data_IF_770168763130
#
_entry.id   IF_770168763130
#
_cell.length_a   1.000
_cell.length_b   1.000
_cell.length_c   1.000
_cell.angle_alpha   90.00
_cell.angle_beta   90.00
_cell.angle_gamma   90.00
#
_symmetry.space_group_name_H-M   'P 1'
#
loop_
_entity.id
_entity.type
_entity.pdbx_description
1 polymer ?
#
# COMPACT_ATOMS: atom_id res chain seq x y z
N UNK A 1 27.50 -37.23 -40.30
CA UNK A 1 27.67 -35.86 -39.78
C UNK A 1 26.40 -35.06 -40.85
N UNK A 2 26.06 -34.01 -40.66
CA UNK A 2 24.99 -33.49 -39.35
C UNK A 2 23.76 -32.89 -39.98
N UNK A 3 22.91 -33.79 -38.90
CA UNK A 3 21.91 -33.13 -38.76
C UNK A 3 22.04 -32.22 -37.76
N UNK A 4 21.20 -30.84 -38.35
CA UNK A 4 21.46 -29.99 -37.60
C UNK A 4 19.44 -29.65 -37.14
N UNK A 5 19.37 -30.14 -36.01
CA UNK A 5 18.01 -30.02 -35.18
C UNK A 5 17.42 -28.08 -35.00
N UNK A 6 16.82 -27.91 -35.95
CA UNK A 6 16.65 -26.50 -35.61
C UNK A 6 15.50 -26.76 -34.70
N UNK A 7 16.01 -26.31 -33.56
CA UNK A 7 14.85 -25.88 -32.51
C UNK A 7 14.46 -25.05 -32.65
N UNK A 8 12.66 -24.74 -33.15
CA UNK A 8 12.13 -23.94 -33.33
C UNK A 8 11.49 -23.28 -32.08
N UNK A 9 12.10 -22.27 -31.34
CA UNK A 9 11.64 -21.49 -30.28
C UNK A 9 10.39 -20.93 -30.10
N UNK A 10 9.35 -22.08 -30.24
CA UNK A 10 8.15 -21.50 -29.61
C UNK A 10 8.11 -19.39 -29.53
N UNK A 11 7.81 -18.36 -30.30
CA UNK A 11 7.70 -17.73 -29.44
C UNK A 11 5.68 -17.43 -29.24
N UNK A 12 6.19 -17.61 -27.92
CA UNK A 12 4.53 -17.12 -26.61
C UNK A 12 4.07 -15.48 -27.13
N UNK A 13 3.26 -15.36 -28.22
CA UNK A 13 2.06 -14.06 -28.26
C UNK A 13 1.82 -14.28 -27.04
N UNK A 14 2.03 -13.43 -26.21
CA UNK A 14 1.52 -12.48 -25.03
C UNK A 14 0.05 -11.11 -25.62
N UNK A 15 -0.99 -11.52 -25.40
CA UNK A 15 -1.98 -11.10 -25.76
C UNK A 15 -3.03 -10.62 -24.74
N UNK A 16 -2.98 -9.23 -24.51
CA UNK A 16 -3.58 -8.79 -23.44
C UNK A 16 -5.07 -7.90 -23.67
N UNK A 17 -5.68 -8.07 -23.47
CA UNK A 17 -7.50 -7.51 -23.49
C UNK A 17 -7.92 -7.57 -22.18
N UNK A 18 -8.29 -5.98 -22.62
CA UNK A 18 -9.05 -5.25 -20.98
C UNK A 18 -10.20 -4.96 -21.27
N UNK A 19 -11.42 -5.14 -20.06
CA UNK A 19 -12.80 -5.36 -20.46
C UNK A 19 -12.94 -3.73 -19.51
N UNK A 20 -13.78 -3.00 -20.00
CA UNK A 20 -13.59 -1.97 -18.99
C UNK A 20 -15.15 -0.93 -19.36
N UNK A 21 -16.27 -1.55 -19.61
CA UNK A 21 -17.62 -1.78 -19.98
C UNK A 21 -18.36 -2.35 -18.94
N UNK A 22 -19.03 -1.64 -17.96
CA UNK A 22 -19.80 -2.07 -16.71
C UNK A 22 -20.87 -2.77 -17.68
N UNK A 23 -21.22 -3.96 -16.92
CA UNK A 23 -22.67 -4.35 -17.34
C UNK A 23 -23.77 -4.27 -16.44
N UNK A 24 -23.29 -4.03 -14.93
CA UNK A 24 -24.61 -4.02 -14.02
C UNK A 24 -24.74 -2.23 -14.10
N UNK A 25 -24.40 -0.93 -14.46
CA UNK A 25 -24.54 0.40 -14.38
C UNK A 25 -24.10 0.80 -15.19
N UNK A 26 -24.14 2.17 -15.57
CA UNK A 26 -23.84 3.28 -16.26
C UNK A 26 -22.40 3.17 -16.67
N UNK A 27 -21.70 3.58 -17.72
CA UNK A 27 -20.20 3.96 -18.13
C UNK A 27 -20.46 5.13 -17.49
N UNK A 28 -19.59 5.53 -16.65
CA UNK A 28 -19.21 7.13 -15.70
C UNK A 28 -20.32 7.28 -14.63
N UNK A 29 -20.40 5.86 -13.85
CA UNK A 29 -21.50 6.28 -12.74
C UNK A 29 -20.56 7.46 -11.31
N UNK A 30 -21.56 7.97 -11.13
CA UNK A 30 -20.45 9.09 -10.37
C UNK A 30 -20.12 8.43 -8.32
N UNK A 31 -21.02 7.51 -8.78
CA UNK A 31 -21.07 6.88 -7.29
C UNK A 31 -19.70 5.62 -7.15
N UNK A 32 -19.41 4.84 -8.33
CA UNK A 32 -18.46 4.70 -8.80
C UNK A 32 -17.21 5.04 -8.35
N UNK A 33 -17.15 6.59 -9.38
CA UNK A 33 -15.86 7.26 -9.47
C UNK A 33 -15.66 7.31 -7.72
N UNK A 34 -16.65 8.11 -7.08
CA UNK A 34 -16.76 8.62 -5.87
C UNK A 34 -15.75 7.22 -5.13
N UNK A 35 -16.20 5.66 -5.13
CA UNK A 35 -15.89 4.67 -4.05
C UNK A 35 -14.53 4.35 -4.99
N UNK A 36 -14.28 4.48 -5.49
CA UNK A 36 -13.09 3.98 -6.28
C UNK A 36 -12.01 5.33 -5.50
N UNK A 37 -12.60 6.62 -5.62
CA UNK A 37 -11.53 7.70 -5.18
C UNK A 37 -11.52 7.47 -3.21
N UNK A 38 -12.50 7.24 -2.66
CA UNK A 38 -12.61 6.88 -1.15
C UNK A 38 -11.73 5.79 -1.00
N UNK A 39 -11.61 4.75 -1.15
CA UNK A 39 -11.09 3.12 -1.51
C UNK A 39 -9.52 3.22 -1.95
N UNK A 40 -9.44 4.07 -2.70
CA UNK A 40 -8.13 4.38 -3.37
C UNK A 40 -7.23 3.64 -4.55
N UNK A 41 -8.87 2.72 -5.29
CA UNK A 41 -8.71 1.73 -6.29
C UNK A 41 -8.05 1.86 -7.25
N UNK A 42 -8.18 3.17 -7.77
CA UNK A 42 -7.36 3.48 -9.09
C UNK A 42 -5.30 3.99 -8.85
N UNK A 43 -5.17 3.33 -7.47
CA UNK A 43 -3.86 3.61 -7.49
C UNK A 43 -2.71 2.37 -8.17
N UNK A 44 -2.85 1.85 -8.91
CA UNK A 44 -2.32 1.09 -9.36
C UNK A 44 -1.10 1.45 -10.37
N UNK A 45 -0.90 2.84 -10.79
CA UNK A 45 0.04 3.10 -11.74
C UNK A 45 0.58 4.17 -10.21
N UNK A 46 1.89 4.57 -10.33
CA UNK A 46 2.94 5.01 -9.40
C UNK A 46 3.54 6.20 -10.57
N UNK A 47 2.80 7.31 -9.64
CA UNK A 47 3.74 8.66 -9.85
C UNK A 47 5.10 8.56 -10.41
N UNK A 48 5.20 8.99 -11.79
CA UNK A 48 7.03 9.01 -11.97
C UNK A 48 7.55 9.38 -10.88
N UNK A 49 8.86 9.67 -10.65
CA UNK A 49 9.73 10.34 -9.57
C UNK A 49 9.92 11.91 -10.81
N UNK A 50 9.51 13.21 -9.88
CA UNK A 50 9.91 14.22 -10.82
C UNK A 50 11.09 14.52 -10.45
N UNK A 51 12.11 14.08 -9.27
CA UNK A 51 12.80 14.21 -9.38
C UNK A 51 14.44 13.37 -9.00
N UNK A 52 13.59 11.85 -9.58
CA UNK A 52 14.65 10.51 -9.53
C UNK A 52 14.64 10.13 -8.28
N UNK A 53 15.77 9.21 -8.68
CA UNK A 53 16.01 8.26 -6.70
C UNK A 53 17.31 9.11 -6.95
N UNK A 54 17.39 9.67 -5.79
CA UNK A 54 18.65 10.26 -5.16
C UNK A 54 19.24 9.39 -4.24
N UNK A 55 20.52 9.31 -4.09
CA UNK A 55 21.50 8.78 -3.48
C UNK A 55 20.74 8.34 -2.05
N UNK A 56 20.41 7.30 -1.20
CA UNK A 56 19.67 6.59 -0.25
C UNK A 56 20.60 7.51 0.68
N UNK A 57 21.49 8.30 1.40
CA UNK A 57 22.15 8.81 2.40
C UNK A 57 21.67 10.60 2.50
N UNK A 58 21.05 10.84 1.31
CA UNK A 58 20.30 12.02 1.14
C UNK A 58 19.00 11.62 1.16
N UNK A 59 18.35 11.04 1.73
CA UNK A 59 16.97 10.35 1.75
C UNK A 59 16.92 10.17 3.30
N UNK A 60 15.83 10.80 3.68
CA UNK A 60 15.20 11.31 5.19
C UNK A 60 13.75 10.10 5.76
N UNK A 61 13.59 9.68 6.87
CA UNK A 61 12.87 8.85 6.93
C UNK A 61 11.76 10.00 7.67
N UNK A 62 10.59 10.29 7.39
CA UNK A 62 9.78 11.09 7.98
C UNK A 62 8.11 10.22 8.40
N UNK A 63 8.10 10.48 10.25
CA UNK A 63 6.56 9.77 10.61
C UNK A 63 5.87 10.43 9.70
N UNK A 64 4.25 9.68 9.77
CA UNK A 64 3.25 10.50 8.89
C UNK A 64 1.82 11.05 10.44
N UNK A 65 1.74 12.06 10.49
CA UNK A 65 0.82 11.59 11.03
C UNK A 65 -0.64 11.60 10.52
N UNK A 66 -1.33 10.78 11.16
CA UNK A 66 -2.50 9.88 10.23
C UNK A 66 -3.71 11.01 10.28
N UNK A 67 -4.00 11.74 11.43
CA UNK A 67 -4.91 12.59 11.62
C UNK A 67 -4.98 13.58 10.44
N UNK A 68 -3.53 14.36 10.20
CA UNK A 68 -3.81 14.99 8.59
C UNK A 68 -3.27 14.33 7.41
N UNK A 69 -3.09 13.05 7.37
CA UNK A 69 -3.27 11.98 6.45
C UNK A 69 -4.33 12.05 5.68
N UNK A 70 -5.75 11.58 6.48
CA UNK A 70 -6.93 10.89 6.49
C UNK A 70 -7.61 12.18 6.70
N UNK A 71 -7.71 13.74 6.61
CA UNK A 71 -8.16 14.90 6.52
C UNK A 71 -8.90 15.21 5.34
N UNK A 72 -9.01 14.62 4.35
CA UNK A 72 -9.21 14.63 3.37
C UNK A 72 -9.45 15.99 2.63
N UNK A 73 -7.81 16.64 3.07
CA UNK A 73 -7.43 17.50 2.30
C UNK A 73 -7.13 17.27 0.84
N UNK A 74 -6.71 18.06 -0.15
CA UNK A 74 -6.94 18.04 -1.50
C UNK A 74 -5.10 17.40 -1.39
N UNK A 75 -4.42 17.80 -0.77
CA UNK A 75 -2.57 17.61 -0.91
C UNK A 75 -3.10 16.23 0.34
N UNK A 76 -3.61 16.36 1.06
CA UNK A 76 -3.18 14.95 1.87
C UNK A 76 -4.08 13.76 0.92
N UNK A 77 -5.01 13.54 0.42
CA UNK A 77 -5.68 12.62 -0.60
C UNK A 77 -4.54 12.67 -2.17
N UNK A 78 -3.29 13.45 -2.51
CA UNK A 78 -2.68 12.93 -3.29
C UNK A 78 -1.54 12.45 -2.49
N UNK A 79 -1.19 12.53 -1.51
CA UNK A 79 -0.38 12.27 -0.36
C UNK A 79 -0.59 10.72 -0.32
N UNK A 80 -1.81 10.54 -0.05
CA UNK A 80 -2.51 9.22 0.48
C UNK A 80 -2.41 8.37 -0.69
N UNK A 81 -2.74 8.59 -2.16
CA UNK A 81 -2.70 7.97 -3.58
C UNK A 81 -1.42 7.49 -4.08
N UNK A 82 -0.44 8.24 -3.18
CA UNK A 82 1.03 7.60 -3.79
C UNK A 82 1.48 6.48 -2.69
N UNK A 83 0.85 6.91 -1.31
CA UNK A 83 1.22 5.87 -0.18
C UNK A 83 0.78 5.06 -0.70
N UNK A 84 -0.60 4.89 -1.22
CA UNK A 84 -1.33 3.82 -1.57
C UNK A 84 -0.68 3.12 -2.44
N UNK A 85 -0.65 3.75 -3.67
CA UNK A 85 0.58 3.47 -4.90
C UNK A 85 1.49 2.04 -4.91
N UNK A 86 2.37 2.69 -3.87
CA UNK A 86 3.29 1.87 -3.70
C UNK A 86 2.85 0.47 -2.62
N UNK A 87 2.12 1.14 -1.74
CA UNK A 87 1.36 -0.27 -0.89
C UNK A 87 1.19 -1.60 -2.32
N UNK A 88 0.18 -1.18 -3.00
CA UNK A 88 -0.61 -1.91 -4.08
C UNK A 88 0.04 -2.38 -5.41
N UNK A 89 1.04 -1.76 -5.30
CA UNK A 89 2.05 -2.21 -6.19
C UNK A 89 3.25 -3.65 -5.58
N UNK A 90 3.36 -3.01 -4.18
CA UNK A 90 4.99 -3.61 -3.88
C UNK A 90 4.18 -5.25 -3.07
N UNK A 91 2.58 -5.27 -2.71
CA UNK A 91 2.16 -6.16 -2.19
C UNK A 91 1.38 -6.92 -3.41
N UNK A 92 1.54 -8.44 -3.23
CA UNK A 92 0.70 -9.68 -4.28
C UNK A 92 -0.79 -9.21 -3.61
N UNK A 93 -0.72 -9.46 -2.67
CA UNK A 93 -2.91 -9.05 -2.55
C UNK A 93 -2.95 -7.62 -1.60
N UNK A 94 -4.39 -7.57 -1.97
CA UNK A 94 -4.41 -6.38 -1.17
C UNK A 94 -6.17 -6.54 -0.99
N UNK A 95 -6.49 -5.63 0.42
CA UNK A 95 -7.80 -5.51 0.59
C UNK A 95 -7.69 -4.38 1.08
N UNK A 96 -9.52 -3.73 0.37
CA UNK A 96 -9.37 -2.60 0.94
C UNK A 96 -9.36 -2.47 2.71
N UNK A 97 -10.16 -2.80 2.99
CA UNK A 97 -9.83 -3.23 4.62
C UNK A 97 -8.38 -2.48 5.39
N UNK A 98 -7.24 -2.82 4.17
CA UNK A 98 -5.95 -2.49 4.73
C UNK A 98 -6.18 -1.29 5.38
N UNK A 99 -6.91 0.10 4.32
CA UNK A 99 -6.95 1.21 4.51
C UNK A 99 -7.67 1.63 5.52
N UNK A 100 -8.42 1.29 6.14
CA UNK A 100 -9.50 0.94 7.04
C UNK A 100 -8.80 0.69 8.41
N UNK A 101 -7.64 -0.14 8.39
CA UNK A 101 -6.49 -0.95 9.30
C UNK A 101 -5.83 0.22 10.12
N UNK A 102 -5.19 0.87 8.76
CA UNK A 102 -4.34 2.11 8.28
C UNK A 102 -4.90 2.97 8.95
N UNK A 103 -6.10 3.40 8.60
CA UNK A 103 -6.97 4.99 9.42
C UNK A 103 -7.15 5.20 11.10
N UNK A 104 -7.67 3.82 11.55
CA UNK A 104 -8.32 3.22 12.74
C UNK A 104 -7.31 2.73 13.97
N UNK A 105 -6.58 1.95 13.69
CA UNK A 105 -6.16 1.29 14.63
C UNK A 105 -4.31 1.80 15.42
N UNK A 106 -5.40 2.34 16.34
CA UNK A 106 -4.25 3.27 16.99
C UNK A 106 -2.53 2.29 17.51
N UNK A 107 -2.55 1.09 17.13
CA UNK A 107 -1.49 0.60 17.19
C UNK A 107 -0.28 1.03 15.90
N UNK A 108 -0.91 1.60 14.41
CA UNK A 108 -0.02 1.59 13.52
C UNK A 108 0.59 2.86 13.17
N UNK A 109 1.41 2.74 12.93
CA UNK A 109 2.51 4.02 12.33
C UNK A 109 2.79 3.58 10.76
N UNK A 110 2.86 5.11 10.18
CA UNK A 110 3.19 5.01 8.83
C UNK A 110 4.76 5.78 8.70
N UNK A 111 5.60 5.40 8.15
CA UNK A 111 6.61 6.14 8.04
C UNK A 111 6.99 6.25 5.91
N UNK A 112 7.53 7.42 5.92
CA UNK A 112 7.79 7.45 4.47
C UNK A 112 9.14 8.08 4.36
N UNK A 113 10.21 7.73 3.48
CA UNK A 113 10.80 8.07 2.75
C UNK A 113 11.70 8.84 1.47
N UNK A 114 11.78 10.43 1.93
CA UNK A 114 11.76 11.17 0.64
C UNK A 114 13.31 11.79 0.67
N UNK A 115 13.21 12.03 -0.76
CA UNK A 115 14.69 12.52 -1.16
C UNK A 115 14.54 13.68 -0.61
N UNK A 116 15.66 14.76 -1.05
CA UNK A 116 16.10 16.26 -0.51
C UNK A 116 14.97 16.81 -0.64
N UNK A 117 14.33 17.70 -0.03
CA UNK A 117 12.90 18.84 -0.04
C UNK A 117 13.84 20.09 -0.42
N UNK A 118 13.10 19.99 -1.65
CA UNK A 118 13.52 21.76 -2.02
C UNK A 118 12.39 22.52 -1.73
N UNK A 119 12.26 23.06 -0.16
CA UNK A 119 11.82 23.96 0.61
C UNK A 119 11.13 25.05 -0.29
N UNK A 120 11.42 25.70 -0.98
CA UNK A 120 11.11 26.74 -1.90
C UNK A 120 10.29 26.27 -3.07
N UNK A 121 9.64 24.82 -3.70
CA UNK A 121 9.13 24.57 -4.40
C UNK A 121 7.58 24.32 -3.33
N UNK A 122 6.41 24.50 -3.37
CA UNK A 122 5.12 24.21 -2.70
C UNK A 122 4.28 23.30 -3.79
N UNK A 123 5.57 21.72 -3.94
CA UNK A 123 5.03 20.47 -4.24
C UNK A 123 4.84 19.79 -3.66
N UNK A 124 3.97 18.50 -3.54
CA UNK A 124 4.02 16.86 -2.73
C UNK A 124 5.82 16.64 -3.09
N UNK A 125 6.01 15.95 -1.73
CA UNK A 125 7.33 15.40 -2.34
C UNK A 125 7.07 14.38 -2.89
N UNK A 126 8.46 13.35 -3.39
CA UNK A 126 8.26 12.35 -4.22
C UNK A 126 8.24 11.75 -2.84
N UNK A 127 7.63 10.17 -2.77
CA UNK A 127 7.76 9.01 -1.91
C UNK A 127 8.41 8.03 -2.68
N UNK A 128 9.73 8.03 -2.11
CA UNK A 128 10.60 6.41 -2.51
C UNK A 128 10.38 5.31 -1.79
N UNK A 129 9.94 5.40 -0.44
CA UNK A 129 9.53 4.01 0.31
C UNK A 129 8.35 4.56 1.49
N UNK A 130 7.64 3.49 1.61
CA UNK A 130 6.57 4.15 2.82
C UNK A 130 6.07 2.59 3.20
N UNK A 131 6.39 2.64 4.73
CA UNK A 131 6.62 1.43 5.71
C UNK A 131 5.91 1.99 6.62
N UNK A 132 5.04 1.05 7.15
CA UNK A 132 3.41 0.74 8.17
C UNK A 132 4.45 -0.43 8.99
N UNK A 133 4.30 0.13 9.84
CA UNK A 133 4.67 -0.45 11.34
C UNK A 133 3.41 -0.98 12.22
N UNK A 134 3.22 -1.55 12.81
CA UNK A 134 2.38 -1.99 14.12
C UNK A 134 3.13 -2.45 15.51
N UNK A 135 2.79 -1.19 16.52
CA UNK A 135 3.10 -1.83 18.06
C UNK A 135 2.03 -2.72 18.13
N UNK A 136 3.07 -4.10 18.90
CA UNK A 136 2.60 -5.10 19.07
C UNK A 136 3.21 -5.21 20.68
N UNK A 137 2.02 -5.71 21.97
CA UNK A 137 2.35 -6.24 23.20
C UNK A 137 1.57 -5.60 24.41
N UNK A 138 2.29 -6.24 25.60
CA UNK A 138 1.55 -5.50 27.27
C UNK A 138 0.38 -5.92 26.89
N UNK A 139 0.61 -7.61 26.27
CA UNK A 139 -0.57 -8.42 26.95
C UNK A 139 -0.29 -9.36 27.49
N UNK A 140 -1.18 -9.47 29.10
CA UNK A 140 -0.59 -9.99 30.52
C UNK A 140 -1.05 -11.09 30.08
N UNK A 141 0.26 -12.26 30.53
CA UNK A 141 0.44 -13.65 30.22
C UNK A 141 -1.07 -14.66 30.57
N UNK A 142 -1.61 -14.05 31.65
CA UNK A 142 -3.03 -14.94 32.03
C UNK A 142 -3.76 -14.55 31.55
N UNK A 143 -3.98 -13.28 30.49
CA UNK A 143 -5.36 -12.87 29.14
C UNK A 143 -4.87 -13.69 28.56
N UNK A 144 -3.75 -14.07 28.07
CA UNK A 144 -3.21 -15.11 27.33
C UNK A 144 -3.65 -16.45 27.13
N UNK A 145 -3.41 -16.46 28.54
CA UNK A 145 -3.16 -18.55 28.81
C UNK A 145 -5.11 -18.73 28.81
N UNK A 146 -5.84 -18.03 29.36
CA UNK A 146 -7.20 -18.14 29.58
C UNK A 146 -7.84 -18.08 28.17
N UNK A 147 -7.45 -16.97 27.12
CA UNK A 147 -8.00 -16.89 25.71
C UNK A 147 -7.29 -18.05 24.73
N UNK A 148 -6.58 -18.73 24.67
CA UNK A 148 -5.86 -19.48 24.47
C UNK A 148 -6.24 -20.99 24.79
N UNK A 149 -6.96 -21.19 26.48
CA UNK A 149 -7.60 -22.18 26.69
C UNK A 149 -9.15 -22.05 26.29
N UNK A 150 -9.58 -20.98 25.96
CA UNK A 150 -10.67 -21.38 24.86
C UNK A 150 -10.78 -21.13 23.51
N UNK A 151 -9.08 -21.49 22.91
CA UNK A 151 -9.38 -21.62 21.77
C UNK A 151 -9.30 -20.24 20.90
N UNK A 152 -9.13 -18.96 21.83
CA UNK A 152 -9.70 -17.51 21.08
C UNK A 152 -8.44 -17.08 20.78
N UNK A 153 -7.85 -16.91 19.31
CA UNK A 153 -6.95 -15.84 18.82
C UNK A 153 -7.23 -14.35 18.40
N UNK A 154 -6.97 -13.57 19.24
CA UNK A 154 -7.85 -11.77 18.76
C UNK A 154 -6.91 -11.62 18.03
N UNK A 155 -7.71 -10.79 16.83
CA UNK A 155 -6.89 -9.86 15.56
C UNK A 155 -5.63 -9.08 16.04
N UNK A 156 -5.00 -9.39 16.49
CA UNK A 156 -3.87 -8.60 17.10
C UNK A 156 -3.02 -8.91 17.84
N UNK A 157 -2.04 -8.60 18.26
CA UNK A 157 -0.77 -8.77 19.31
C UNK A 157 0.11 -10.47 18.39
N UNK A 158 -0.17 -10.87 17.10
CA UNK A 158 0.09 -11.81 16.53
C UNK A 158 1.51 -12.54 16.95
N UNK A 159 2.60 -11.70 17.34
CA UNK A 159 3.74 -11.88 17.47
C UNK A 159 3.82 -12.34 18.80
N UNK A 160 2.87 -11.89 20.07
CA UNK A 160 2.90 -12.18 21.29
C UNK A 160 2.27 -13.62 21.57
N UNK A 161 1.49 -14.13 20.21
CA UNK A 161 0.30 -15.06 20.35
C UNK A 161 1.17 -15.97 19.95
N UNK A 162 2.46 -15.71 19.05
CA UNK A 162 3.12 -17.21 18.63
C UNK A 162 4.22 -17.41 18.60
N UNK A 163 5.30 -16.00 19.45
CA UNK A 163 6.03 -16.28 20.15
C UNK A 163 6.34 -17.04 21.41
N UNK A 164 6.35 -18.02 22.23
CA UNK A 164 6.34 -18.55 23.27
C UNK A 164 7.93 -18.43 24.22
#
# INVERSE_FOLDING_TARGET
>A
EHTQRSGMKSIRDLKEILMDEPIRYGVNDPVEEWLNNLLCLHCTEADPLQSGAPHPDLCDLYHVNRDTLFSYHKGSEKFLKKIMSLFVSSHYKNSPNDLQLLSDAPGHALFVLIGPLDRQKSKIPDILCAIQVCYEGNVAKETMNSSMARGLRPSGDLIPWTVR
#
